data_IF_694549817223
#
_entry.id   IF_694549817223
#
_cell.length_a   1.000
_cell.length_b   1.000
_cell.length_c   1.000
_cell.angle_alpha   90.00
_cell.angle_beta   90.00
_cell.angle_gamma   90.00
#
_symmetry.space_group_name_H-M   'P 1'
#
loop_
_entity.id
_entity.type
_entity.pdbx_description
1 polymer ?
#
# COMPACT_ATOMS: atom_id res chain seq x y z
N UNK A 1 -31.37 17.63 -7.00
CA UNK A 1 -31.16 18.20 -6.17
C UNK A 1 -30.82 17.45 -4.94
N UNK A 2 -31.21 16.45 -4.86
CA UNK A 2 -30.91 15.46 -3.45
C UNK A 2 -29.77 14.65 -2.88
N UNK A 3 -29.78 14.13 -4.35
CA UNK A 3 -28.28 13.86 -4.00
C UNK A 3 -27.24 13.51 -4.24
N UNK A 4 -26.60 15.45 -4.87
CA UNK A 4 -25.18 15.83 -4.65
C UNK A 4 -24.88 15.93 -3.02
N UNK A 5 -25.57 16.36 -2.17
CA UNK A 5 -25.34 16.76 -1.08
C UNK A 5 -24.94 15.73 -0.45
N UNK A 6 -25.68 14.85 -0.34
CA UNK A 6 -25.41 13.52 0.72
C UNK A 6 -24.42 12.76 0.19
N UNK A 7 -23.71 12.57 -0.98
CA UNK A 7 -22.48 12.55 -1.60
C UNK A 7 -20.83 13.04 -1.02
N UNK A 8 -20.72 14.63 -1.22
CA UNK A 8 -20.50 15.61 -0.58
C UNK A 8 -20.18 14.87 0.38
N UNK A 9 -20.67 15.23 1.62
CA UNK A 9 -21.54 14.96 2.98
C UNK A 9 -20.13 13.68 3.04
N UNK A 10 -20.74 12.85 2.48
CA UNK A 10 -20.02 10.99 2.81
C UNK A 10 -18.37 11.28 2.25
N UNK A 11 -18.38 12.17 1.17
CA UNK A 11 -16.86 11.95 1.02
C UNK A 11 -15.64 12.72 1.87
N UNK A 12 -16.15 13.86 2.51
CA UNK A 12 -15.94 14.65 3.61
C UNK A 12 -15.52 13.84 4.78
N UNK A 13 -16.16 13.08 5.01
CA UNK A 13 -16.19 12.20 6.68
C UNK A 13 -15.24 11.18 6.34
N UNK A 14 -15.20 10.54 4.88
CA UNK A 14 -14.23 9.31 4.86
C UNK A 14 -12.79 10.22 4.70
N UNK A 15 -12.73 11.68 4.19
CA UNK A 15 -11.30 11.85 4.09
C UNK A 15 -10.86 12.51 5.73
N UNK A 16 -11.50 13.09 6.17
CA UNK A 16 -11.28 12.92 7.50
C UNK A 16 -10.79 11.69 8.34
N UNK A 17 -11.67 10.62 8.42
CA UNK A 17 -11.35 9.78 9.13
C UNK A 17 -9.85 9.00 8.56
N UNK A 18 -9.58 9.14 7.27
CA UNK A 18 -8.63 9.12 6.20
C UNK A 18 -7.26 9.53 7.32
N UNK A 19 -7.58 10.65 7.70
CA UNK A 19 -6.65 11.69 8.46
C UNK A 19 -6.56 11.42 9.78
N UNK A 20 -7.43 10.95 10.26
CA UNK A 20 -7.42 10.62 11.57
C UNK A 20 -6.19 9.24 11.64
N UNK A 21 -6.47 8.38 11.43
CA UNK A 21 -6.41 7.14 11.19
C UNK A 21 -4.79 7.79 10.81
N UNK A 22 -4.09 8.04 9.47
CA UNK A 22 -2.83 8.31 9.50
C UNK A 22 -2.33 8.83 10.53
N UNK A 23 -2.83 9.91 11.20
CA UNK A 23 -1.80 11.19 12.20
C UNK A 23 -2.05 9.39 13.45
N UNK A 24 -2.68 9.08 13.90
CA UNK A 24 -2.72 8.50 15.14
C UNK A 24 -1.54 7.28 14.68
N UNK A 25 -1.46 6.25 13.51
CA UNK A 25 -0.21 5.56 12.93
C UNK A 25 1.21 6.48 13.05
N UNK A 26 1.20 8.14 12.79
CA UNK A 26 2.15 8.38 12.66
C UNK A 26 2.71 8.89 14.21
N UNK A 27 2.03 9.10 15.19
CA UNK A 27 2.07 9.08 16.58
C UNK A 27 2.94 7.76 16.82
N UNK A 28 1.91 6.33 16.73
CA UNK A 28 2.79 5.61 16.86
C UNK A 28 4.08 5.17 16.77
N UNK A 29 4.15 5.72 15.31
CA UNK A 29 5.70 5.35 14.62
C UNK A 29 6.79 6.16 15.27
N UNK A 30 6.25 7.30 16.03
CA UNK A 30 7.44 8.13 16.94
C UNK A 30 7.69 7.53 18.02
N UNK A 31 6.02 7.34 19.20
CA UNK A 31 6.53 6.19 20.13
C UNK A 31 7.29 5.10 19.76
N UNK A 32 7.32 3.78 18.68
CA UNK A 32 8.00 3.07 18.21
C UNK A 32 9.66 3.05 18.16
N UNK A 33 9.63 4.49 17.64
CA UNK A 33 10.69 5.05 17.12
C UNK A 33 12.16 5.73 18.59
N UNK A 34 11.22 6.22 19.44
CA UNK A 34 11.30 6.44 20.87
C UNK A 34 11.57 5.06 21.61
N UNK A 35 10.74 4.09 21.58
CA UNK A 35 11.19 2.80 22.14
C UNK A 35 12.51 2.15 21.58
N UNK A 36 12.80 2.07 20.71
CA UNK A 36 13.70 1.24 20.03
C UNK A 36 14.73 1.64 20.09
N UNK A 37 14.82 3.72 20.23
CA UNK A 37 16.45 4.82 20.82
C UNK A 37 16.22 4.03 21.98
N UNK A 38 15.90 4.28 22.80
CA UNK A 38 15.84 4.21 23.85
C UNK A 38 16.64 2.37 24.23
N UNK A 39 16.01 2.11 23.18
CA UNK A 39 16.22 0.07 23.93
C UNK A 39 17.94 -0.39 23.39
N UNK A 40 17.88 0.44 22.39
CA UNK A 40 19.51 0.80 21.48
C UNK A 40 20.63 1.01 23.09
N UNK A 41 19.79 2.51 23.59
CA UNK A 41 21.06 2.96 24.79
C UNK A 41 20.90 1.95 25.67
N UNK A 42 20.10 1.40 26.17
CA UNK A 42 20.21 0.46 27.45
C UNK A 42 20.94 -0.24 26.87
N UNK A 43 21.37 -1.25 25.56
CA UNK A 43 21.53 -2.09 25.09
C UNK A 43 23.59 -1.89 25.39
N UNK A 44 23.68 -0.78 25.12
CA UNK A 44 25.01 0.12 24.64
C UNK A 44 25.70 -0.21 26.24
N UNK A 45 24.24 0.24 27.27
CA UNK A 45 24.84 0.55 28.75
C UNK A 45 24.84 -0.60 29.73
N UNK A 46 24.90 -1.93 28.63
CA UNK A 46 24.82 -3.52 29.35
C UNK A 46 23.21 -3.58 30.16
N UNK A 47 22.35 -2.68 29.97
CA UNK A 47 20.99 -3.03 30.87
C UNK A 47 20.50 -3.70 29.61
N UNK A 48 20.31 -5.43 29.77
CA UNK A 48 19.57 -6.41 28.89
C UNK A 48 18.47 -6.39 29.23
N UNK A 49 18.10 -6.49 30.31
CA UNK A 49 16.63 -6.92 30.97
C UNK A 49 15.27 -5.51 30.28
N UNK A 50 16.01 -4.58 30.80
CA UNK A 50 15.40 -2.81 30.07
C UNK A 50 15.02 -2.64 28.65
N UNK A 51 16.46 -3.01 27.87
CA UNK A 51 16.61 -3.23 26.29
C UNK A 51 15.76 -3.74 26.07
N UNK A 52 15.61 -5.12 26.64
CA UNK A 52 14.29 -5.69 26.06
C UNK A 52 13.00 -5.68 25.89
N UNK A 53 12.59 -5.44 27.45
CA UNK A 53 11.00 -4.49 27.35
C UNK A 53 10.63 -3.65 26.76
N UNK A 54 11.81 -2.48 26.28
CA UNK A 54 11.63 -1.23 25.60
C UNK A 54 11.69 -1.93 24.18
N UNK A 55 12.84 -2.79 23.83
CA UNK A 55 12.31 -3.83 22.18
C UNK A 55 11.18 -4.06 21.97
N UNK A 56 10.68 -4.70 23.13
CA UNK A 56 9.25 -4.92 22.87
C UNK A 56 8.17 -3.99 22.75
N UNK A 57 8.13 -3.30 23.92
CA UNK A 57 6.92 -1.89 23.60
C UNK A 57 7.31 -1.31 22.00
N UNK A 58 8.04 -1.11 21.50
CA UNK A 58 8.45 -0.92 20.33
C UNK A 58 7.89 -1.88 19.09
N UNK A 59 7.77 -3.15 19.64
CA UNK A 59 7.33 -4.11 19.00
C UNK A 59 5.57 -3.47 18.89
N UNK A 60 5.29 -3.34 19.88
CA UNK A 60 3.63 -3.22 20.08
C UNK A 60 3.44 -2.34 19.51
N UNK A 61 4.29 -0.80 19.67
CA UNK A 61 3.76 0.28 18.75
C UNK A 61 4.02 0.22 17.15
N UNK A 62 4.94 -0.70 16.92
CA UNK A 62 4.40 -1.29 15.43
C UNK A 62 3.72 -1.66 14.58
N UNK A 63 2.44 -2.49 15.72
CA UNK A 63 1.75 -3.75 15.42
C UNK A 63 0.61 -2.55 15.58
N UNK A 64 0.02 -1.80 16.76
CA UNK A 64 -0.42 -0.69 16.51
C UNK A 64 -0.61 0.53 15.36
N UNK A 65 0.71 0.62 15.13
CA UNK A 65 0.46 1.68 13.71
C UNK A 65 0.23 1.00 12.91
N UNK A 66 0.50 -0.25 12.61
CA UNK A 66 0.13 -1.12 10.90
C UNK A 66 -1.12 -1.39 11.35
N UNK A 67 -1.76 -1.45 12.00
CA UNK A 67 -3.45 -1.62 12.28
C UNK A 67 -4.69 -0.70 11.98
N UNK A 68 -3.75 0.75 12.46
CA UNK A 68 -4.34 2.72 12.12
C UNK A 68 -3.74 2.38 10.62
N UNK A 69 -2.69 2.39 10.13
CA UNK A 69 -2.88 2.44 8.69
C UNK A 69 -3.42 1.25 7.53
N UNK A 70 -3.71 0.20 8.37
CA UNK A 70 -4.33 -0.70 7.50
C UNK A 70 -6.06 -0.15 7.30
N UNK A 71 -6.33 0.57 8.63
CA UNK A 71 -7.68 1.20 8.76
C UNK A 71 -7.89 2.48 7.80
N UNK A 72 -6.60 3.14 7.60
CA UNK A 72 -6.22 4.66 7.00
C UNK A 72 -6.86 3.81 5.72
N UNK A 73 -6.16 3.09 4.85
CA UNK A 73 -5.84 2.54 3.56
C UNK A 73 -7.46 1.48 2.81
N UNK A 74 -8.32 1.11 3.99
CA UNK A 74 -9.69 0.50 3.96
C UNK A 74 -10.02 1.77 3.52
N UNK A 75 -10.44 2.57 3.99
CA UNK A 75 -10.99 4.23 3.94
C UNK A 75 -11.04 4.68 2.72
N UNK A 76 -9.90 5.10 2.22
CA UNK A 76 -9.46 5.85 1.20
C UNK A 76 -9.30 5.00 -0.10
N UNK A 77 -8.82 3.96 -0.29
CA UNK A 77 -8.90 2.65 -1.11
C UNK A 77 -10.59 2.02 -1.50
N UNK A 78 -11.32 2.16 -0.91
CA UNK A 78 -12.50 1.68 -0.77
C UNK A 78 -13.88 3.08 -1.26
N UNK A 79 -13.17 4.30 -0.98
CA UNK A 79 -13.87 5.22 -1.69
C UNK A 79 -13.41 5.26 -2.62
N UNK A 80 -11.75 5.46 -2.98
CA UNK A 80 -11.31 5.71 -4.77
C UNK A 80 -12.11 4.77 -5.55
N UNK A 81 -12.23 3.54 -5.07
CA UNK A 81 -12.21 2.34 -6.22
C UNK A 81 -13.81 1.87 -6.47
N UNK A 82 -14.87 2.53 -5.11
CA UNK A 82 -16.19 2.04 -5.01
C UNK A 82 -17.00 2.13 -6.68
N UNK A 83 -16.77 3.21 -7.25
CA UNK A 83 -17.48 3.44 -8.57
C UNK A 83 -16.64 3.11 -9.60
N UNK A 84 -15.82 2.44 -9.72
CA UNK A 84 -14.44 2.45 -10.58
C UNK A 84 -14.64 1.05 -11.50
N UNK A 85 -14.19 0.57 -12.54
CA UNK A 85 -14.16 -0.65 -13.97
C UNK A 85 -13.26 -1.44 -13.16
N UNK A 86 -13.72 -2.84 -13.61
CA UNK A 86 -13.01 -4.00 -12.76
C UNK A 86 -11.41 -3.80 -13.67
N UNK A 87 -10.91 -3.11 -14.74
CA UNK A 87 -9.76 -3.12 -15.53
C UNK A 87 -9.48 -2.00 -15.11
N UNK A 88 -9.69 -1.34 -14.03
CA UNK A 88 -9.06 -0.02 -13.45
C UNK A 88 -9.06 -0.04 -11.67
N UNK A 89 -7.72 0.25 -11.16
CA UNK A 89 -7.12 1.02 -9.72
C UNK A 89 -6.85 2.09 -9.21
N UNK A 90 -7.04 2.58 -8.62
CA UNK A 90 -6.96 4.29 -7.64
C UNK A 90 -6.16 3.65 -6.44
N UNK A 91 -4.86 3.59 -6.08
CA UNK A 91 -4.11 3.66 -5.63
C UNK A 91 -3.11 5.03 -5.08
N UNK A 92 -4.17 5.92 -5.30
CA UNK A 92 -3.35 7.08 -4.75
C UNK A 92 -3.87 7.67 -3.16
N UNK A 93 -2.83 8.12 -2.34
CA UNK A 93 -2.96 8.21 -0.50
C UNK A 93 -2.14 6.72 -0.08
N UNK A 94 -1.76 6.01 -0.47
CA UNK A 94 -1.48 4.75 -0.54
C UNK A 94 0.09 4.46 -0.12
N UNK A 95 0.91 4.36 0.78
CA UNK A 95 2.00 3.84 0.80
C UNK A 95 2.40 2.63 -0.06
N UNK A 96 3.86 3.20 -0.49
CA UNK A 96 4.37 2.20 -1.62
C UNK A 96 4.14 0.52 -1.06
N UNK A 97 4.06 0.18 -0.01
CA UNK A 97 3.91 -1.19 0.15
C UNK A 97 2.55 -1.92 -0.01
N UNK A 98 1.72 -0.67 0.81
CA UNK A 98 -0.03 -0.87 0.55
C UNK A 98 -0.31 -1.15 -0.81
N UNK A 99 0.31 -0.03 -1.54
CA UNK A 99 0.02 -0.30 -3.38
C UNK A 99 0.46 -1.36 -3.69
N UNK A 100 1.64 -1.72 -3.76
CA UNK A 100 2.24 -2.77 -4.05
C UNK A 100 0.96 -4.08 -4.06
N UNK A 101 0.83 -4.57 -2.85
CA UNK A 101 0.11 -5.57 -2.45
C UNK A 101 -1.85 -5.44 -3.11
N UNK A 102 -2.16 -4.06 -3.18
CA UNK A 102 -3.53 -3.82 -3.16
C UNK A 102 -2.92 -4.26 -5.30
N UNK A 103 -2.14 -3.66 -6.16
CA UNK A 103 -1.35 -4.28 -7.30
C UNK A 103 -1.47 -5.62 -7.24
N UNK A 104 -0.94 -6.15 -6.66
CA UNK A 104 -1.18 -7.96 -6.76
C UNK A 104 -2.12 -8.01 -6.42
N UNK A 105 -2.68 -8.62 -5.67
CA UNK A 105 -4.19 -8.58 -5.75
C UNK A 105 -5.09 -8.64 -6.80
N UNK A 106 -4.80 -6.85 -7.33
CA UNK A 106 -5.66 -6.89 -8.44
C UNK A 106 -5.31 -7.32 -9.98
N UNK A 107 -3.93 -7.52 -10.04
CA UNK A 107 -3.43 -8.45 -11.12
C UNK A 107 -4.15 -10.20 -11.50
N UNK A 108 -3.99 -10.56 -9.90
CA UNK A 108 -4.47 -11.88 -9.69
C UNK A 108 -5.75 -12.23 -10.34
N UNK A 109 -6.90 -10.89 -9.65
CA UNK A 109 -8.15 -10.66 -9.88
C UNK A 109 -8.74 -9.98 -11.62
N UNK A 110 -7.63 -9.63 -12.06
CA UNK A 110 -7.55 -9.24 -13.94
C UNK A 110 -7.68 -10.13 -14.43
N UNK A 111 -6.60 -11.56 -13.91
CA UNK A 111 -6.01 -12.67 -14.67
C UNK A 111 -7.33 -13.89 -14.45
N UNK A 112 -8.10 -13.59 -13.46
CA UNK A 112 -9.13 -14.76 -12.85
C UNK A 112 -10.31 -14.25 -13.83
N UNK A 113 -10.50 -13.15 -13.92
CA UNK A 113 -11.60 -12.52 -15.29
C UNK A 113 -11.39 -12.47 -16.11
N UNK A 114 -10.06 -12.95 -16.74
CA UNK A 114 -9.40 -13.16 -17.97
C UNK A 114 -9.45 -11.00 -18.68
N UNK A 115 -9.51 -10.55 -17.59
CA UNK A 115 -9.55 -8.84 -18.24
C UNK A 115 -8.04 -9.00 -19.35
N UNK A 116 -7.38 -8.09 -20.08
CA UNK A 116 -6.30 -7.67 -20.98
C UNK A 116 -5.76 -6.56 -20.58
N UNK A 117 -6.38 -5.64 -19.57
CA UNK A 117 -5.50 -4.75 -19.89
C UNK A 117 -5.63 -4.41 -17.88
N UNK A 118 -4.93 -3.17 -17.31
CA UNK A 118 -5.33 -2.62 -15.82
C UNK A 118 -4.63 -1.56 -16.21
N UNK A 119 -5.53 -0.51 -16.00
CA UNK A 119 -4.74 0.92 -15.32
C UNK A 119 -4.85 1.52 -13.86
N UNK A 120 -3.59 1.69 -13.63
CA UNK A 120 -3.38 1.52 -12.23
C UNK A 120 -3.06 3.31 -11.81
N UNK A 121 -3.48 4.24 -11.31
CA UNK A 121 -4.02 5.49 -10.85
C UNK A 121 -2.98 5.43 -9.84
N UNK A 122 -2.09 6.06 -9.82
CA UNK A 122 -1.00 6.44 -8.78
C UNK A 122 -1.01 7.94 -8.21
N UNK A 123 -1.38 8.72 -8.87
CA UNK A 123 -1.65 9.70 -9.52
C UNK A 123 -0.42 10.76 -9.11
N UNK A 124 -0.63 12.35 -9.26
CA UNK A 124 0.48 13.18 -10.06
C UNK A 124 1.84 12.97 -9.42
N UNK A 125 1.76 13.21 -8.27
CA UNK A 125 2.95 13.06 -6.79
C UNK A 125 2.69 14.68 -6.10
N UNK A 126 1.99 15.25 -6.70
CA UNK A 126 1.77 16.20 -5.42
C UNK A 126 1.51 16.22 -4.28
N UNK A 127 0.70 15.25 -3.49
CA UNK A 127 0.37 15.11 -2.16
C UNK A 127 1.46 14.12 -1.19
N UNK A 128 2.67 13.71 -1.78
CA UNK A 128 3.68 12.50 -1.67
C UNK A 128 4.40 14.25 -0.28
N UNK A 129 4.50 13.24 1.12
CA UNK A 129 4.76 13.70 2.40
C UNK A 129 6.16 14.15 1.99
N UNK A 130 7.12 14.10 1.02
CA UNK A 130 8.22 14.60 0.07
C UNK A 130 8.57 15.18 -0.94
N UNK A 131 7.36 15.48 -1.33
CA UNK A 131 7.41 15.70 -2.87
C UNK A 131 7.91 14.91 -3.94
N UNK A 132 8.60 13.05 -3.60
CA UNK A 132 9.15 12.24 -4.74
C UNK A 132 8.16 11.11 -4.82
N UNK A 133 7.44 11.45 -6.47
CA UNK A 133 6.42 10.09 -6.41
C UNK A 133 7.04 9.19 -6.26
N UNK A 134 7.72 8.00 -4.81
CA UNK A 134 7.85 6.72 -4.56
C UNK A 134 6.64 6.05 -5.43
N UNK A 135 5.76 6.00 -5.49
CA UNK A 135 4.60 4.83 -6.06
C UNK A 135 5.04 4.70 -7.17
N UNK A 136 4.94 6.03 -8.26
CA UNK A 136 5.28 5.06 -9.79
C UNK A 136 5.90 4.68 -10.05
N UNK A 137 7.76 4.72 -9.52
CA UNK A 137 8.92 3.75 -10.11
C UNK A 137 8.91 2.28 -8.96
N UNK A 138 8.00 2.04 -7.58
CA UNK A 138 7.74 0.99 -7.18
C UNK A 138 6.62 -0.29 -8.09
N UNK A 139 5.86 0.73 -8.97
CA UNK A 139 4.91 0.04 -9.58
C UNK A 139 5.74 -0.92 -10.44
N UNK A 140 6.57 0.31 -11.53
CA UNK A 140 6.73 0.04 -12.33
C UNK A 140 7.61 -1.22 -12.64
N UNK A 141 8.71 -1.13 -11.28
CA UNK A 141 9.78 -2.03 -10.88
C UNK A 141 8.71 -3.57 -10.87
N UNK A 142 7.69 -3.65 -10.22
CA UNK A 142 7.11 -4.65 -9.88
C UNK A 142 6.24 -5.45 -11.00
N UNK A 143 6.34 -4.26 -12.57
CA UNK A 143 5.55 -4.29 -13.72
C UNK A 143 6.48 -5.53 -14.01
N UNK A 144 8.12 -4.90 -14.19
CA UNK A 144 9.10 -5.05 -15.11
C UNK A 144 9.95 -6.93 -14.27
N UNK A 145 9.34 -6.92 -12.95
CA UNK A 145 9.57 -8.36 -12.23
C UNK A 145 8.59 -9.35 -12.95
N UNK A 146 7.41 -8.96 -12.94
CA UNK A 146 6.20 -9.53 -13.51
C UNK A 146 6.41 -10.26 -15.61
N UNK A 147 6.97 -9.74 -15.76
CA UNK A 147 7.39 -9.63 -17.41
C UNK A 147 6.41 -8.59 -17.79
N UNK A 148 5.83 -7.63 -17.43
CA UNK A 148 4.19 -7.18 -17.80
C UNK A 148 4.14 -6.33 -18.35
N UNK A 149 3.72 -5.51 -19.71
CA UNK A 149 4.05 -4.52 -20.69
C UNK A 149 3.15 -3.28 -19.76
N UNK A 150 4.21 -2.20 -19.21
CA UNK A 150 3.38 -1.39 -18.65
C UNK A 150 3.97 -0.19 -19.31
N UNK A 151 2.98 0.73 -19.87
CA UNK A 151 3.14 1.92 -20.16
C UNK A 151 2.91 2.90 -19.22
N UNK A 152 3.21 3.92 -19.04
CA UNK A 152 3.54 5.31 -18.30
C UNK A 152 3.03 6.69 -18.71
N UNK A 153 2.22 6.89 -18.13
CA UNK A 153 1.45 8.09 -18.32
C UNK A 153 0.17 7.96 -19.55
N UNK A 154 -0.80 6.72 -19.39
CA UNK A 154 -1.49 6.79 -20.29
C UNK A 154 -2.95 5.85 -19.57
N UNK A 155 -3.85 6.50 -19.83
CA UNK A 155 -4.45 7.51 -20.45
C UNK A 155 -4.06 8.96 -19.92
N UNK A 156 -3.59 9.06 -18.66
CA UNK A 156 -3.25 10.11 -18.46
C UNK A 156 -1.70 10.59 -17.67
N UNK A 157 -1.48 11.73 -16.84
CA UNK A 157 -0.21 11.92 -15.97
C UNK A 157 -0.43 10.99 -14.67
N UNK A 158 0.44 10.27 -14.58
CA UNK A 158 0.38 9.56 -12.67
C UNK A 158 -0.91 7.96 -13.38
N UNK A 159 -1.01 7.83 -14.73
CA UNK A 159 -1.40 6.58 -14.63
C UNK A 159 -0.21 5.45 -14.50
N UNK A 160 -0.65 4.41 -15.05
CA UNK A 160 0.28 3.45 -15.58
C UNK A 160 -0.43 2.38 -16.44
N UNK A 161 -0.35 2.01 -18.01
CA UNK A 161 -1.23 0.65 -18.17
C UNK A 161 -0.45 -0.37 -18.51
N UNK A 162 -0.91 -1.39 -17.98
CA UNK A 162 -0.64 -2.70 -17.81
C UNK A 162 -1.24 -3.70 -18.84
N UNK A 163 -0.49 -4.51 -19.60
CA UNK A 163 -1.71 -5.08 -20.80
C UNK A 163 -1.19 -6.88 -20.28
N UNK A 164 -1.64 -7.39 -20.32
CA UNK A 164 -1.62 -8.66 -20.05
C UNK A 164 -1.82 -9.27 -21.26
N UNK A 165 -0.45 -9.74 -21.81
CA UNK A 165 -0.99 -10.49 -23.32
C UNK A 165 -1.18 -11.51 -23.06
N UNK A 166 -1.31 -12.37 -24.38
CA UNK A 166 -1.81 -13.55 -24.32
C UNK A 166 -0.81 -14.60 -24.00
N UNK A 167 0.81 -14.50 -23.42
CA UNK A 167 1.88 -15.13 -23.17
C UNK A 167 1.22 -15.32 -21.68
N UNK A 168 0.94 -14.20 -20.65
CA UNK A 168 0.42 -14.41 -19.32
C UNK A 168 -0.56 -15.80 -19.00
N UNK A 169 -1.16 -15.87 -20.52
CA UNK A 169 -2.05 -17.09 -20.07
C UNK A 169 -1.28 -18.74 -20.41
N UNK A 170 0.27 -18.91 -20.15
CA UNK A 170 1.22 -19.59 -19.93
C UNK A 170 1.81 -19.69 -18.74
N UNK A 171 1.90 -18.96 -17.72
CA UNK A 171 2.76 -18.36 -16.62
C UNK A 171 2.22 -18.81 -15.33
N UNK A 172 1.79 -20.24 -15.76
CA UNK A 172 1.99 -21.02 -14.69
C UNK A 172 1.55 -20.56 -13.56
N UNK A 173 0.26 -21.30 -12.88
CA UNK A 173 -0.43 -21.19 -11.02
C UNK A 173 0.94 -21.06 -10.36
N UNK A 174 1.95 -21.47 -10.51
CA UNK A 174 3.56 -21.67 -9.66
C UNK A 174 4.63 -20.95 -9.04
N UNK A 175 3.92 -19.59 -9.71
CA UNK A 175 5.17 -18.38 -9.02
C UNK A 175 4.58 -17.79 -7.90
N UNK A 176 3.18 -17.65 -7.77
CA UNK A 176 2.99 -17.19 -6.48
C UNK A 176 2.81 -18.46 -5.20
N UNK A 177 3.45 -19.94 -5.26
CA UNK A 177 3.31 -19.83 -4.25
C UNK A 177 5.02 -20.15 -3.66
N UNK A 178 5.96 -19.89 -4.77
CA UNK A 178 7.34 -19.49 -4.58
C UNK A 178 7.64 -18.51 -2.73
N UNK A 179 6.92 -17.31 -3.00
CA UNK A 179 7.30 -16.61 -2.17
C UNK A 179 6.87 -16.90 -1.05
N UNK A 180 6.07 -17.46 -0.60
CA UNK A 180 5.04 -17.64 0.75
C UNK A 180 6.02 -19.07 1.61
N UNK A 181 7.22 -19.88 0.75
CA UNK A 181 7.53 -20.64 1.38
C UNK A 181 9.18 -20.77 1.71
N UNK A 182 9.58 -19.60 2.09
CA UNK A 182 10.77 -19.43 2.31
C UNK A 182 10.88 -18.65 3.81
N UNK A 183 10.15 -18.81 4.60
CA UNK A 183 10.24 -18.42 5.74
C UNK A 183 9.70 -19.38 7.17
N UNK A 184 10.91 -20.91 6.82
CA UNK A 184 11.03 -21.36 7.87
C UNK A 184 12.52 -21.86 7.75
N UNK A 185 13.43 -21.79 9.02
CA UNK A 185 14.50 -22.78 9.72
C UNK A 185 15.49 -21.61 9.01
N UNK A 186 16.54 -21.27 9.73
CA UNK A 186 17.27 -20.74 10.61
C UNK A 186 17.44 -19.56 11.59
#
# INVERSE_FOLDING_TARGET
MGQIASTIFQSADKEEQYRKYRNLASEQAKLRNDCFLQSQDAYKNKQGKKAKELSLKGKEHGRTMDQYNAKAVEIIFTANNENRPNDEIDLHGLFVKEALEKTKQKIEYCEKLNIDHLTIIVGRGNHSQDGIAKLKPAIAELMEKYQLSCTQDKPTIGCLYVEFGNAHRKADLGFLSFFESKCVIC
#
